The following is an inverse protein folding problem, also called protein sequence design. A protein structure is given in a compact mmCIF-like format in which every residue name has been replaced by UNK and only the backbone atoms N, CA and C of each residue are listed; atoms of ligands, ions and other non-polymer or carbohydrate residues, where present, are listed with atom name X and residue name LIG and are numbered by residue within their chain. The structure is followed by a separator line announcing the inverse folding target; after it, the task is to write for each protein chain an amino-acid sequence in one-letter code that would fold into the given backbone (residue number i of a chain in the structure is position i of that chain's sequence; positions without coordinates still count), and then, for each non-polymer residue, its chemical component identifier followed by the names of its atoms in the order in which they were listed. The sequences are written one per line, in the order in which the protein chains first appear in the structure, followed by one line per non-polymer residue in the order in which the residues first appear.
data_IF_625379023196
#
_entry.id   IF_625379023196
#
_cell.length_a   1.000
_cell.length_b   1.000
_cell.length_c   1.000
_cell.angle_alpha   90.00
_cell.angle_beta   90.00
_cell.angle_gamma   90.00
#
_symmetry.space_group_name_H-M   'P 1'
#
loop_
_entity.id
_entity.type
_entity.pdbx_description
1 polymer ?
#
# COMPACT_ATOMS: atom_id res chain seq x y z
N UNK A 1 -0.21 -7.37 -37.08
CA UNK A 1 -1.16 -8.33 -35.91
C UNK A 1 -0.55 -7.62 -34.61
N UNK A 2 -1.73 -7.39 -33.82
CA UNK A 2 -1.70 -6.55 -32.84
C UNK A 2 -1.83 -7.36 -31.93
N UNK A 3 -1.05 -7.42 -30.72
CA UNK A 3 -1.43 -8.39 -29.41
C UNK A 3 -2.26 -7.42 -28.81
N UNK A 4 -3.61 -8.00 -28.43
CA UNK A 4 -4.76 -7.88 -27.44
C UNK A 4 -4.63 -7.50 -26.36
N UNK A 5 -5.43 -6.45 -25.37
CA UNK A 5 -5.04 -6.11 -24.37
C UNK A 5 -5.11 -6.89 -23.06
N UNK A 6 -4.27 -7.10 -22.64
CA UNK A 6 -4.53 -8.05 -21.07
C UNK A 6 -5.30 -8.23 -20.70
N UNK A 7 -5.79 -9.19 -19.54
CA UNK A 7 -6.56 -9.05 -18.68
C UNK A 7 -6.01 -8.77 -17.31
N UNK A 8 -6.54 -7.19 -16.96
CA UNK A 8 -5.51 -7.04 -15.14
C UNK A 8 -6.46 -7.15 -13.99
N UNK A 9 -6.37 -7.49 -13.47
CA UNK A 9 -6.79 -7.65 -12.17
C UNK A 9 -5.71 -6.60 -10.86
N UNK A 10 -6.67 -5.75 -9.84
CA UNK A 10 -5.48 -4.84 -9.16
C UNK A 10 -6.66 -5.01 -8.08
N UNK A 11 -5.59 -5.18 -6.31
CA UNK A 11 -5.66 -5.50 -5.05
C UNK A 11 -5.21 -4.39 -4.48
N UNK A 12 -5.71 -3.99 -3.24
CA UNK A 12 -4.68 -3.00 -2.58
C UNK A 12 -3.89 -3.61 -1.38
N UNK A 13 -3.14 -2.97 -0.85
CA UNK A 13 -2.48 -3.04 0.48
C UNK A 13 -1.72 -1.77 1.03
N UNK A 14 -1.16 -1.67 2.13
CA UNK A 14 -0.67 -0.86 2.60
C UNK A 14 0.65 -0.11 1.88
N UNK A 15 0.17 1.23 1.52
CA UNK A 15 0.67 2.16 1.18
C UNK A 15 1.41 1.19 -0.75
N UNK A 16 0.34 0.34 -1.22
CA UNK A 16 0.50 -0.36 -2.54
C UNK A 16 -0.28 -0.70 -3.45
N UNK A 17 -0.06 -1.55 -4.67
CA UNK A 17 -1.35 -2.01 -4.98
C UNK A 17 -0.14 -3.35 -5.75
N UNK A 18 -1.20 -4.61 -5.56
CA UNK A 18 -1.30 -5.77 -6.21
C UNK A 18 -1.30 -5.59 -7.66
N UNK A 19 -0.72 -5.76 -8.64
CA UNK A 19 -1.43 -6.22 -10.00
C UNK A 19 -1.10 -7.33 -10.62
N UNK A 20 -2.32 -8.07 -10.52
CA UNK A 20 -2.25 -9.32 -11.79
C UNK A 20 -2.83 -9.03 -12.79
N UNK A 21 -1.78 -9.99 -13.57
CA UNK A 21 -1.75 -9.98 -15.23
C UNK A 21 -1.86 -11.01 -15.97
N UNK A 22 -2.82 -11.00 -16.65
CA UNK A 22 -3.23 -12.36 -17.70
C UNK A 22 -3.24 -11.78 -19.13
N UNK A 23 -1.86 -12.36 -19.75
CA UNK A 23 -1.52 -12.33 -21.11
C UNK A 23 -2.71 -12.36 -21.98
N UNK A 24 -2.94 -12.07 -22.91
CA UNK A 24 -3.79 -12.24 -24.31
C UNK A 24 -4.00 -13.59 -24.51
N UNK A 25 -5.09 -13.66 -25.04
CA UNK A 25 -5.42 -15.23 -25.20
C UNK A 25 -5.09 -14.83 -27.18
N UNK A 26 -3.76 -16.51 -27.64
CA UNK A 26 -3.67 -16.33 -28.58
C UNK A 26 -4.74 -17.17 -29.45
N UNK A 27 -4.66 -17.07 -30.75
CA UNK A 27 -5.89 -17.29 -31.45
C UNK A 27 -4.99 -18.87 -32.53
N UNK A 28 -3.78 -18.29 -32.06
CA UNK A 28 -2.74 -19.16 -32.91
C UNK A 28 -2.80 -20.81 -32.64
N UNK A 29 -2.92 -21.83 -33.79
CA UNK A 29 -2.99 -23.30 -33.46
C UNK A 29 -1.91 -23.75 -34.48
N UNK A 30 -0.94 -24.72 -33.33
CA UNK A 30 -0.05 -25.58 -34.15
C UNK A 30 -0.92 -26.92 -33.54
N UNK A 31 -0.33 -28.27 -34.54
CA UNK A 31 -0.90 -29.43 -34.63
C UNK A 31 -2.29 -29.77 -33.75
N UNK A 32 -3.06 -28.84 -34.02
CA UNK A 32 -4.72 -28.59 -33.01
C UNK A 32 -4.24 -28.22 -31.94
N UNK A 33 -3.09 -27.70 -31.43
CA UNK A 33 -3.04 -27.25 -29.99
C UNK A 33 -3.01 -25.56 -29.89
N UNK A 34 -4.01 -25.20 -28.97
CA UNK A 34 -4.10 -23.71 -28.73
C UNK A 34 -2.50 -23.30 -28.24
N UNK A 35 -1.72 -22.67 -28.75
CA UNK A 35 -0.17 -22.13 -28.20
C UNK A 35 -0.51 -20.84 -27.82
N UNK A 36 0.15 -20.65 -26.20
CA UNK A 36 0.14 -19.17 -25.67
C UNK A 36 1.20 -18.48 -26.43
N UNK A 37 0.98 -17.20 -25.99
CA UNK A 37 1.91 -16.02 -26.38
C UNK A 37 3.08 -16.46 -25.58
N UNK A 38 3.56 -17.11 -24.89
CA UNK A 38 4.39 -17.57 -24.42
C UNK A 38 5.33 -18.42 -24.83
N UNK A 39 4.23 -19.93 -25.64
CA UNK A 39 4.57 -20.67 -26.26
C UNK A 39 5.58 -20.01 -28.09
N UNK A 40 4.90 -18.93 -28.25
CA UNK A 40 5.67 -18.29 -29.63
C UNK A 40 6.70 -17.11 -29.80
N UNK A 41 6.74 -16.68 -28.55
CA UNK A 41 7.62 -15.67 -28.52
C UNK A 41 8.82 -16.01 -27.41
N UNK A 42 8.42 -16.90 -26.25
CA UNK A 42 9.40 -17.60 -25.36
C UNK A 42 9.61 -16.25 -24.52
N UNK A 43 9.11 -15.31 -24.17
CA UNK A 43 9.40 -14.10 -23.76
C UNK A 43 8.97 -12.86 -23.91
N UNK A 44 7.79 -12.13 -23.31
CA UNK A 44 7.00 -10.77 -23.52
C UNK A 44 7.90 -9.72 -22.48
N UNK A 45 7.52 -8.53 -23.37
CA UNK A 45 7.82 -7.14 -22.20
C UNK A 45 6.54 -6.40 -21.75
N UNK A 46 6.68 -6.16 -20.99
CA UNK A 46 5.15 -5.54 -20.30
C UNK A 46 5.84 -4.15 -19.54
N UNK A 47 4.47 -3.23 -20.11
CA UNK A 47 5.00 -1.46 -19.49
C UNK A 47 3.23 -1.39 -18.34
N UNK A 48 3.64 -1.03 -17.25
CA UNK A 48 2.29 -0.50 -16.73
C UNK A 48 2.46 1.23 -16.77
N UNK A 49 1.49 1.75 -17.11
CA UNK A 49 1.08 2.79 -16.65
C UNK A 49 0.28 3.25 -15.23
N UNK A 50 0.67 3.88 -14.76
CA UNK A 50 -0.29 4.82 -13.68
C UNK A 50 -0.81 5.56 -13.40
N UNK A 51 -1.85 6.07 -13.03
CA UNK A 51 -2.58 7.36 -12.87
C UNK A 51 -2.82 7.68 -12.08
N UNK A 52 -3.14 9.12 -11.35
CA UNK A 52 -2.79 9.49 -10.29
C UNK A 52 -3.63 11.36 -11.28
N UNK A 53 -3.70 11.64 -9.75
CA UNK A 53 -4.53 13.15 -9.78
C UNK A 53 -2.98 13.97 -10.77
N UNK A 54 -1.68 13.86 -10.37
CA UNK A 54 -0.82 14.57 -10.53
C UNK A 54 -0.36 14.22 -12.34
N UNK A 55 -1.59 13.04 -12.95
CA UNK A 55 -1.12 12.72 -13.92
C UNK A 55 -0.97 11.16 -14.40
N UNK A 56 -0.34 10.73 -15.85
CA UNK A 56 0.03 9.47 -15.92
C UNK A 56 1.77 9.20 -15.90
N UNK A 57 2.06 8.11 -15.16
CA UNK A 57 3.86 8.12 -14.93
C UNK A 57 4.02 6.10 -15.65
N UNK A 58 4.40 6.44 -16.51
CA UNK A 58 4.80 4.58 -16.92
C UNK A 58 5.68 4.41 -15.80
N UNK A 59 6.05 3.13 -15.57
CA UNK A 59 6.98 2.37 -15.08
C UNK A 59 7.82 1.58 -15.55
N UNK A 60 8.96 1.67 -15.61
CA UNK A 60 9.62 0.49 -16.11
C UNK A 60 9.52 -0.30 -16.63
N UNK A 61 10.28 -0.80 -18.19
CA UNK A 61 9.65 -1.84 -18.75
C UNK A 61 10.23 -3.11 -17.98
N UNK A 62 9.02 -4.38 -17.94
CA UNK A 62 9.36 -5.61 -17.36
C UNK A 62 9.49 -6.38 -18.36
N UNK A 63 10.11 -7.78 -18.15
CA UNK A 63 9.47 -8.96 -18.94
C UNK A 63 8.67 -10.20 -18.20
N UNK A 64 7.98 -10.80 -18.85
CA UNK A 64 8.00 -12.11 -18.18
C UNK A 64 8.02 -13.65 -19.33
N UNK A 65 8.04 -14.28 -18.53
CA UNK A 65 7.60 -15.88 -19.12
C UNK A 65 6.40 -16.49 -19.06
N UNK A 66 5.81 -15.65 -18.10
CA UNK A 66 4.42 -16.39 -17.21
C UNK A 66 3.20 -16.33 -17.93
N UNK A 67 2.20 -16.86 -18.40
CA UNK A 67 1.03 -16.57 -18.74
C UNK A 67 0.19 -15.52 -17.80
N UNK A 68 -0.04 -15.72 -16.50
CA UNK A 68 -0.26 -15.12 -15.72
C UNK A 68 0.60 -14.99 -14.18
N UNK A 69 0.55 -13.81 -14.06
CA UNK A 69 1.47 -13.26 -13.09
C UNK A 69 1.27 -12.08 -12.22
N UNK A 70 2.18 -11.46 -11.30
CA UNK A 70 1.72 -10.91 -10.25
C UNK A 70 3.10 -9.61 -10.24
N UNK A 71 2.73 -8.62 -9.83
CA UNK A 71 3.53 -7.61 -9.38
C UNK A 71 2.89 -6.37 -8.28
N UNK A 72 4.05 -5.80 -7.78
CA UNK A 72 3.75 -4.95 -7.04
C UNK A 72 4.09 -3.37 -6.85
N UNK A 73 2.81 -2.65 -6.84
CA UNK A 73 3.83 -1.34 -7.04
C UNK A 73 3.85 -0.73 -5.73
N UNK A 74 4.61 -0.36 -4.96
CA UNK A 74 5.13 0.07 -3.75
C UNK A 74 4.96 1.54 -3.85
N UNK A 75 5.50 2.18 -2.48
CA UNK A 75 5.71 3.07 -2.15
C UNK A 75 4.81 4.52 -2.74
N UNK A 76 3.21 3.82 -2.70
CA UNK A 76 2.56 4.88 -2.90
C UNK A 76 1.67 5.47 -1.81
N UNK A 77 1.40 6.96 -2.38
CA UNK A 77 0.50 7.67 -1.17
C UNK A 77 -0.41 6.84 -0.57
N UNK A 78 -0.70 6.69 0.82
CA UNK A 78 -2.01 6.01 1.45
C UNK A 78 -2.92 6.96 0.96
N UNK A 79 -4.30 6.41 0.87
CA UNK A 79 -5.74 6.86 0.73
C UNK A 79 -6.03 7.69 -0.19
N UNK A 80 -5.20 7.18 -1.50
CA UNK A 80 -4.97 8.26 -2.59
C UNK A 80 -5.97 6.88 -3.72
N UNK A 81 -6.32 7.55 -4.90
CA UNK A 81 -7.11 6.04 -6.17
C UNK A 81 -5.85 6.68 -6.53
N UNK A 82 -5.72 5.32 -7.31
CA UNK A 82 -4.82 5.28 -8.56
C UNK A 82 -5.75 4.12 -10.13
N UNK A 83 -5.07 4.49 -10.94
CA UNK A 83 -5.76 3.70 -11.76
C UNK A 83 -4.52 3.08 -12.52
N UNK A 84 -4.75 1.70 -13.14
CA UNK A 84 -3.70 1.13 -13.91
C UNK A 84 -3.98 0.79 -15.17
N UNK A 85 -3.05 0.60 -16.20
CA UNK A 85 -3.40 -0.16 -17.17
C UNK A 85 -2.00 -0.73 -17.91
N UNK A 86 -2.33 -1.74 -18.52
CA UNK A 86 -1.21 -2.51 -18.64
C UNK A 86 -1.03 -2.72 -20.46
N UNK A 87 0.38 -2.37 -20.81
CA UNK A 87 0.52 -2.99 -22.21
C UNK A 87 1.71 -4.16 -22.38
N UNK A 88 1.12 -4.97 -23.22
CA UNK A 88 1.96 -5.97 -23.79
C UNK A 88 2.73 -5.85 -24.86
N UNK A 89 4.02 -6.53 -24.76
CA UNK A 89 4.67 -5.89 -26.02
C UNK A 89 5.54 -7.02 -26.86
N UNK A 90 6.04 -7.90 -27.68
CA UNK A 90 6.73 -8.86 -27.71
C UNK A 90 8.29 -8.18 -28.63
N UNK A 91 9.41 -8.72 -28.51
CA UNK A 91 10.79 -8.13 -29.24
C UNK A 91 10.07 -7.97 -30.52
N UNK A 92 9.33 -9.14 -31.18
CA UNK A 92 9.28 -9.41 -32.89
C UNK A 92 7.79 -8.33 -33.40
N UNK A 93 7.44 -8.27 -32.29
CA UNK A 93 5.70 -7.57 -32.21
C UNK A 93 5.64 -6.51 -30.80
N UNK A 94 6.00 -5.19 -31.41
CA UNK A 94 5.30 -3.83 -30.51
C UNK A 94 4.20 -3.20 -31.37
N UNK A 95 3.63 -3.92 -31.65
CA UNK A 95 1.79 -3.25 -32.08
C UNK A 95 0.94 -3.79 -30.83
N UNK A 96 0.44 -3.02 -29.89
CA UNK A 96 -0.08 -3.90 -28.75
C UNK A 96 -1.32 -2.81 -28.61
N UNK A 97 -2.52 -3.12 -27.82
CA UNK A 97 -3.17 -2.33 -27.10
C UNK A 97 -3.54 -3.00 -25.76
N UNK A 98 -3.24 -1.18 -25.21
CA UNK A 98 -3.27 -1.38 -23.67
C UNK A 98 -4.89 -1.90 -23.09
N UNK A 99 -4.53 -2.23 -21.73
CA UNK A 99 -5.20 -2.60 -21.04
C UNK A 99 -6.48 -1.47 -21.04
N UNK A 100 -7.28 -2.09 -20.25
CA UNK A 100 -8.71 -1.12 -20.01
C UNK A 100 -8.02 -0.57 -18.66
N UNK A 101 -8.49 0.65 -18.10
CA UNK A 101 -8.27 1.02 -16.81
C UNK A 101 -8.75 0.52 -16.01
N UNK A 102 -8.09 0.17 -14.19
CA UNK A 102 -8.37 -0.63 -13.19
C UNK A 102 -8.16 0.48 -12.15
N UNK A 103 -8.74 0.84 -11.39
CA UNK A 103 -8.82 1.71 -10.45
C UNK A 103 -8.82 1.12 -8.96
N UNK A 104 -8.28 1.52 -7.51
CA UNK A 104 -8.43 1.51 -6.70
C UNK A 104 -7.85 2.23 -5.52
N UNK A 105 -7.70 2.86 -4.49
CA UNK A 105 -7.85 3.49 -3.25
C UNK A 105 -6.48 2.26 -2.44
N UNK A 106 -5.37 2.88 -2.59
CA UNK A 106 -3.95 2.69 -1.99
C UNK A 106 -4.58 2.08 -0.17
N UNK A 107 -4.66 1.63 0.43
CA UNK A 107 -4.76 1.10 2.07
C UNK A 107 -3.74 1.42 2.92
N UNK A 108 -4.54 2.56 4.00
CA UNK A 108 -3.85 2.98 4.89
C UNK A 108 -3.83 2.29 6.10
N UNK A 109 -3.20 1.96 7.10
CA UNK A 109 -2.56 1.86 8.12
C UNK A 109 -4.02 2.83 8.82
N UNK A 110 -5.02 2.82 9.53
CA UNK A 110 -5.92 3.43 10.15
C UNK A 110 -5.50 4.05 10.99
N UNK A 111 -5.06 5.51 11.14
CA UNK A 111 -4.72 6.16 12.17
C UNK A 111 -5.11 6.03 13.72
N UNK A 112 -6.19 4.69 13.92
CA UNK A 112 -6.96 3.96 14.72
C UNK A 112 -5.89 3.93 16.26
N UNK A 113 -4.60 3.13 15.29
CA UNK A 113 -3.93 2.48 16.10
C UNK A 113 -3.00 3.57 17.08
N UNK A 114 -2.63 4.73 16.44
CA UNK A 114 -2.44 5.23 16.93
C UNK A 114 -2.58 6.70 17.75
N UNK A 115 -4.10 6.60 17.69
CA UNK A 115 -5.27 7.49 18.20
C UNK A 115 -5.54 6.27 19.78
N UNK A 116 -5.66 4.89 19.81
CA UNK A 116 -5.38 4.26 20.97
C UNK A 116 -4.49 4.60 21.75
N UNK A 117 -3.35 4.58 20.97
CA UNK A 117 -1.97 4.73 21.86
C UNK A 117 -1.95 6.23 22.72
N UNK A 118 -2.48 7.41 22.04
CA UNK A 118 -2.61 8.33 22.75
C UNK A 118 -3.36 8.60 23.45
N UNK A 119 -4.19 7.81 23.30
CA UNK A 119 -5.83 8.28 24.64
C UNK A 119 -4.89 7.26 25.93
N UNK A 120 -4.51 5.85 25.44
CA UNK A 120 -4.37 5.11 26.52
C UNK A 120 -3.11 5.59 27.28
N UNK A 121 -1.90 6.50 26.98
CA UNK A 121 -0.92 7.10 27.00
C UNK A 121 -1.62 8.34 28.35
N UNK A 122 -2.49 9.95 27.78
CA UNK A 122 -3.26 10.19 28.07
C UNK A 122 -3.78 9.93 29.35
N UNK A 123 -4.64 8.87 29.54
CA UNK A 123 -5.64 8.15 30.33
C UNK A 123 -4.98 7.95 31.47
N UNK A 124 -3.35 6.98 31.26
CA UNK A 124 -2.61 6.83 31.99
C UNK A 124 -2.07 7.93 33.05
N UNK A 125 -1.28 8.85 32.19
CA UNK A 125 -0.59 9.93 32.63
C UNK A 125 -1.36 11.07 33.40
N UNK A 126 -3.15 10.92 33.30
CA UNK A 126 -3.64 11.44 34.04
C UNK A 126 -4.18 11.26 35.45
N UNK A 127 -4.10 9.83 35.51
CA UNK A 127 -4.39 8.72 36.55
C UNK A 127 -2.99 8.86 37.82
N UNK A 128 -1.71 8.76 37.13
CA UNK A 128 -0.60 9.24 37.80
C UNK A 128 -0.72 10.30 38.43
N UNK A 129 -0.85 11.62 37.88
CA UNK A 129 -1.25 13.17 38.26
C UNK A 129 -2.02 12.80 39.37
N UNK A 130 -3.32 12.50 39.29
CA UNK A 130 -4.58 12.01 39.88
C UNK A 130 -3.93 11.36 41.36
N UNK A 131 -3.17 10.35 41.45
CA UNK A 131 -2.77 9.26 41.92
C UNK A 131 -1.28 10.57 43.09
N UNK A 132 -0.68 11.09 42.52
CA UNK A 132 0.18 11.80 43.44
C UNK A 132 -0.22 13.07 43.56
N UNK A 133 -1.58 13.69 43.21
CA UNK A 133 -1.74 15.17 43.93
C UNK A 133 -2.79 14.55 45.15
N UNK A 134 -3.62 13.10 45.16
CA UNK A 134 -3.76 12.68 46.23
C UNK A 134 -3.16 12.25 47.40
N UNK A 135 -1.79 11.55 47.64
CA UNK A 135 -0.96 11.13 47.82
C UNK A 135 -0.20 12.74 48.40
N UNK A 136 -0.01 13.88 47.68
CA UNK A 136 0.04 15.25 48.34
C UNK A 136 -0.50 15.71 49.17
N UNK A 137 -1.93 15.50 48.72
CA UNK A 137 -2.79 16.24 49.90
C UNK A 137 -3.20 15.02 50.71
N UNK A 138 -3.53 13.93 50.76
CA UNK A 138 -2.96 12.90 52.41
C UNK A 138 -2.15 12.92 52.77
N UNK A 139 -0.62 13.26 52.22
CA UNK A 139 0.37 13.29 52.63
C UNK A 139 1.05 14.27 52.73
N UNK A 140 0.35 15.49 52.74
CA UNK A 140 0.31 17.11 53.52
C UNK A 140 1.02 17.54 53.06
N UNK A 141 0.94 19.13 53.26
CA UNK A 141 0.48 19.40 54.57
C UNK A 141 1.42 18.80 55.75
N UNK A 142 2.34 17.87 55.43
CA UNK A 142 3.32 17.17 56.23
C UNK A 142 4.53 17.95 56.67
N UNK A 143 4.86 19.06 56.42
CA UNK A 143 5.79 19.98 56.27
C UNK A 143 5.02 21.39 56.71
N UNK A 144 3.63 21.75 57.21
CA UNK A 144 3.45 22.89 57.30
C UNK A 144 3.17 22.73 59.18
N UNK A 145 2.60 21.67 59.03
CA UNK A 145 2.49 21.71 60.82
C UNK A 145 3.37 21.42 61.85
N UNK A 146 4.79 21.50 61.39
CA UNK A 146 5.94 21.47 62.62
C UNK A 146 5.87 22.56 62.85
N UNK A 147 5.49 22.83 64.49
CA UNK A 147 5.80 24.35 64.59
C UNK A 147 7.31 24.09 64.83
N UNK A 148 7.86 25.38 64.72
CA UNK A 148 9.38 25.72 65.36
C UNK A 148 9.41 25.61 66.62
N UNK A 149 10.25 24.80 67.34
CA UNK A 149 10.93 24.58 68.51
C UNK A 149 10.72 26.01 69.22
N UNK A 150 9.79 26.78 70.24
CA UNK A 150 10.08 28.20 71.41
C UNK A 150 11.30 27.78 71.78
N UNK A 151 12.50 27.44 71.57
CA UNK A 151 13.63 27.66 71.95
C UNK A 151 14.57 28.43 70.94
N UNK A 152 14.62 29.64 71.39
CA UNK A 152 15.94 30.45 71.45
C UNK A 152 15.04 31.94 71.54
N UNK A 153 15.18 32.33 72.93
CA UNK A 153 14.83 34.05 73.50
C UNK A 153 16.81 33.82 73.74
#
# INVERSE_FOLDING_TARGET
AFLGPPEVNISSCINCINVTIKLPTSYFRENEKLLSLIDIYQELDYDITLKTLDGEHKRPHEKTTEDVFNTVIEELYPNRNYCVSVMVTASLNKHSIPSAWKCVAADSVAQQDYHIVVITCAVCFSLMLAGALKCMHAGGYILQNKSLPHTLV
#
